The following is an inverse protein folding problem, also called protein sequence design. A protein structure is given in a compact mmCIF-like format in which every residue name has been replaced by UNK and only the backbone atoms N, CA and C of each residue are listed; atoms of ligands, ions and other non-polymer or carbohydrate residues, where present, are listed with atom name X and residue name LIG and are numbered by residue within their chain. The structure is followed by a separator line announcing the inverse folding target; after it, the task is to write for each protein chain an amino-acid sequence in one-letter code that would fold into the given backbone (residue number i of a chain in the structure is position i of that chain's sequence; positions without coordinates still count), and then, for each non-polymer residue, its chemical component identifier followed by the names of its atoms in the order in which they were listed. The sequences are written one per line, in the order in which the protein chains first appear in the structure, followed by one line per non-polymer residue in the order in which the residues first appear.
data_IF_104958873342
#
_entry.id   IF_104958873342
#
_cell.length_a   1.000
_cell.length_b   1.000
_cell.length_c   1.000
_cell.angle_alpha   90.00
_cell.angle_beta   90.00
_cell.angle_gamma   90.00
#
_symmetry.space_group_name_H-M   'P 1'
#
loop_
_entity.id
_entity.type
_entity.pdbx_description
1 polymer ?
#
# COMPACT_ATOMS: atom_id res chain seq x y z
N UNK A 1 -8.18 15.74 -10.73
CA UNK A 1 -8.09 14.18 -10.82
C UNK A 1 -9.70 13.74 -10.28
N UNK A 2 -9.77 12.48 -10.66
CA UNK A 2 -11.02 11.65 -10.04
C UNK A 2 -10.76 10.63 -8.99
N UNK A 3 -11.77 10.23 -8.42
CA UNK A 3 -11.81 9.73 -6.98
C UNK A 3 -10.73 9.21 -6.72
N UNK A 4 -10.99 7.86 -7.70
CA UNK A 4 -9.74 6.65 -7.99
C UNK A 4 -8.09 7.30 -7.72
N UNK A 5 -8.01 7.93 -8.48
CA UNK A 5 -6.50 8.89 -8.89
C UNK A 5 -6.16 9.13 -7.57
N UNK A 6 -6.76 10.00 -6.98
CA UNK A 6 -6.84 10.60 -5.47
C UNK A 6 -6.42 9.55 -4.19
N UNK A 7 -7.17 8.69 -4.81
CA UNK A 7 -7.11 7.02 -3.84
C UNK A 7 -5.35 6.85 -3.86
N UNK A 8 -5.33 6.36 -5.40
CA UNK A 8 -4.07 6.07 -5.31
C UNK A 8 -2.70 6.80 -5.33
N UNK A 9 -3.02 7.91 -5.50
CA UNK A 9 -1.66 9.49 -5.08
C UNK A 9 -1.94 8.85 -3.15
N UNK A 10 -2.86 8.72 -2.46
CA UNK A 10 -2.97 8.70 -0.98
C UNK A 10 -2.05 7.05 -0.84
N UNK A 11 -2.50 5.91 -1.58
CA UNK A 11 -1.71 4.74 -1.39
C UNK A 11 -0.26 4.60 -1.68
N UNK A 12 0.26 5.62 -2.86
CA UNK A 12 1.38 5.65 -2.92
C UNK A 12 2.27 6.60 -1.90
N UNK A 13 1.77 7.47 -1.51
CA UNK A 13 2.18 8.28 -0.35
C UNK A 13 2.36 7.52 0.83
N UNK A 14 1.44 6.69 1.34
CA UNK A 14 1.53 5.43 2.27
C UNK A 14 2.12 4.31 1.77
N UNK A 15 2.69 3.91 0.74
CA UNK A 15 3.80 3.31 0.98
C UNK A 15 5.21 3.55 0.70
N UNK A 16 5.59 4.74 0.63
CA UNK A 16 6.69 5.74 0.20
C UNK A 16 6.80 6.00 1.89
N UNK A 17 6.22 6.30 2.76
CA UNK A 17 6.26 6.63 4.17
C UNK A 17 6.55 5.11 4.90
N UNK A 18 6.03 3.92 4.78
CA UNK A 18 6.80 2.26 4.59
C UNK A 18 8.16 2.67 4.45
N UNK A 19 8.51 2.38 3.11
CA UNK A 19 10.09 2.32 2.61
C UNK A 19 11.22 3.36 3.05
N UNK A 20 10.21 4.71 3.87
CA UNK A 20 10.98 5.64 4.40
C UNK A 20 11.55 5.00 6.27
N UNK A 21 10.56 4.43 6.68
CA UNK A 21 10.02 3.71 8.11
C UNK A 21 11.06 2.23 8.05
N UNK A 22 11.31 2.20 7.13
CA UNK A 22 12.29 0.72 6.85
C UNK A 22 13.86 0.80 7.39
N UNK A 23 14.49 2.61 6.84
CA UNK A 23 15.56 3.11 6.80
C UNK A 23 15.79 3.29 8.47
N UNK A 24 14.39 3.17 9.16
CA UNK A 24 14.86 4.28 10.64
C UNK A 24 16.10 2.45 11.06
N UNK A 25 17.11 2.96 11.59
CA UNK A 25 18.14 1.83 12.40
C UNK A 25 17.42 1.56 13.75
N UNK A 26 16.47 0.28 13.51
CA UNK A 26 15.80 0.06 15.08
C UNK A 26 15.79 -1.91 14.12
N UNK A 27 15.32 -2.99 15.33
CA UNK A 27 15.29 -4.19 15.46
C UNK A 27 14.43 -4.62 13.91
N UNK A 28 15.69 -5.34 13.00
CA UNK A 28 14.63 -5.75 12.14
C UNK A 28 13.11 -6.83 12.42
N UNK A 29 13.25 -7.09 13.26
CA UNK A 29 11.98 -7.98 13.85
C UNK A 29 10.55 -6.90 13.83
N UNK A 30 11.00 -5.76 14.92
CA UNK A 30 10.38 -4.82 14.48
C UNK A 30 9.28 -4.13 12.78
N UNK A 31 10.35 -4.16 11.84
CA UNK A 31 10.19 -3.74 10.82
C UNK A 31 9.40 -4.85 10.25
N UNK A 32 9.60 -6.34 10.12
CA UNK A 32 9.00 -7.13 10.03
C UNK A 32 7.41 -7.40 10.57
N UNK A 33 7.53 -7.33 11.81
CA UNK A 33 6.05 -7.00 12.44
C UNK A 33 5.05 -5.81 11.74
N UNK A 34 5.74 -4.74 11.52
CA UNK A 34 4.99 -3.88 11.16
C UNK A 34 4.66 -3.87 9.47
N UNK A 35 5.57 -4.70 8.71
CA UNK A 35 5.01 -5.24 7.80
C UNK A 35 4.14 -6.20 7.51
N UNK A 36 3.76 -7.55 8.59
CA UNK A 36 3.15 -8.45 8.98
C UNK A 36 1.73 -7.55 8.95
N UNK A 37 1.43 -6.70 10.04
CA UNK A 37 0.25 -6.07 10.15
C UNK A 37 -0.27 -5.04 8.83
N UNK A 38 1.09 -4.70 8.43
CA UNK A 38 0.21 -3.38 7.36
C UNK A 38 0.27 -3.58 5.57
N UNK A 39 0.89 -4.28 5.26
CA UNK A 39 1.00 -5.12 3.68
C UNK A 39 -0.21 -6.15 3.52
N UNK A 40 -1.28 -6.80 4.13
CA UNK A 40 -2.31 -7.25 4.00
C UNK A 40 -3.40 -6.39 3.35
N UNK A 41 -3.62 -5.13 4.08
CA UNK A 41 -4.52 -4.19 4.21
C UNK A 41 -3.98 -3.39 2.73
N UNK A 42 -2.78 -2.82 2.68
CA UNK A 42 -2.32 -2.35 1.14
C UNK A 42 -2.56 -2.67 0.32
N UNK A 43 -2.37 -4.33 0.00
CA UNK A 43 -2.81 -4.85 -1.00
C UNK A 43 -4.33 -5.28 -1.74
N UNK A 44 -4.61 -5.06 -0.31
CA UNK A 44 -6.03 -5.10 -0.65
C UNK A 44 -7.03 -3.87 -1.36
N UNK A 45 -6.74 -2.96 -0.82
CA UNK A 45 -6.59 -1.53 -0.83
C UNK A 45 -5.96 -1.21 -2.54
N UNK A 46 -4.88 -1.65 -2.74
CA UNK A 46 -4.19 -1.67 -4.34
C UNK A 46 -4.89 -1.76 -5.98
N UNK A 47 -5.82 -3.56 -4.83
CA UNK A 47 -6.42 -4.62 -5.94
C UNK A 47 -7.43 -3.74 -6.25
N UNK A 48 -8.33 -2.77 -4.93
CA UNK A 48 -9.59 -2.02 -5.54
C UNK A 48 -9.27 -0.98 -6.16
N UNK A 49 -8.47 -0.37 -5.79
CA UNK A 49 -7.58 1.13 -6.50
C UNK A 49 -7.84 0.39 -8.14
N UNK A 50 -6.53 -0.73 -8.71
CA UNK A 50 -6.54 -1.70 -9.84
C UNK A 50 -7.83 -1.22 -10.35
N UNK A 51 -8.73 -2.23 -9.49
CA UNK A 51 -10.26 -2.15 -10.35
C UNK A 51 -11.03 -1.43 -10.75
N UNK A 52 -10.97 -0.19 -10.19
CA UNK A 52 -11.63 1.17 -10.14
C UNK A 52 -11.12 1.65 -11.45
N UNK A 53 -9.94 1.93 -11.57
CA UNK A 53 -8.90 2.54 -12.56
C UNK A 53 -9.48 1.74 -14.17
N UNK A 54 -9.35 0.37 -13.74
CA UNK A 54 -9.16 -0.09 -15.24
C UNK A 54 -10.09 -1.17 -15.45
N UNK A 55 -10.87 -1.18 -14.51
CA UNK A 55 -12.70 -2.10 -14.81
C UNK A 55 -12.25 -3.74 -14.98
N UNK A 56 -10.64 -3.83 -14.64
CA UNK A 56 -10.82 -5.27 -14.86
C UNK A 56 -10.04 -5.83 -13.65
N UNK A 57 -10.51 -7.31 -12.85
CA UNK A 57 -9.72 -8.01 -11.71
C UNK A 57 -9.26 -8.77 -12.38
N UNK A 58 -7.83 -9.05 -12.08
CA UNK A 58 -7.39 -10.09 -12.89
C UNK A 58 -6.91 -11.58 -11.84
N UNK A 59 -7.07 -10.98 -10.28
CA UNK A 59 -7.18 -11.40 -9.38
C UNK A 59 -9.09 -12.18 -8.95
N UNK A 60 -9.39 -12.55 -9.64
CA UNK A 60 -10.85 -12.82 -9.50
C UNK A 60 -10.82 -14.39 -10.75
#
# INVERSE_FOLDING_TARGET
MNEAQEQLGQLVDRLDAIGHALQIPMPAQMHVDNLKFVLPDLVVELKDVFVRVTGQSPWD
#
